data_IF_627580653429
#
_entry.id   IF_627580653429
#
_cell.length_a   1.000
_cell.length_b   1.000
_cell.length_c   1.000
_cell.angle_alpha   90.00
_cell.angle_beta   90.00
_cell.angle_gamma   90.00
#
_symmetry.space_group_name_H-M   'P 1'
#
loop_
_entity.id
_entity.type
_entity.pdbx_description
1 polymer ?
#
# COMPACT_ATOMS: atom_id res chain seq x y z
N UNK A 1 -11.60 -26.99 -77.37
CA UNK A 1 -11.94 -26.06 -76.22
C UNK A 1 -12.46 -26.71 -74.77
N UNK A 2 -11.45 -26.70 -73.58
CA UNK A 2 -10.41 -26.66 -72.96
C UNK A 2 -9.24 -27.15 -72.56
N UNK A 3 -8.41 -26.79 -72.32
CA UNK A 3 -7.21 -26.58 -72.28
C UNK A 3 -7.04 -26.75 -70.48
N UNK A 4 -6.15 -27.63 -69.90
CA UNK A 4 -5.20 -28.18 -70.11
C UNK A 4 -4.42 -29.66 -69.09
N UNK A 5 -3.53 -30.36 -69.12
CA UNK A 5 -3.05 -31.53 -69.46
C UNK A 5 -1.77 -31.04 -68.71
N UNK A 6 -0.97 -31.70 -67.72
CA UNK A 6 -0.90 -32.79 -66.71
C UNK A 6 0.29 -33.59 -66.45
N UNK A 7 0.21 -33.87 -64.61
CA UNK A 7 1.21 -35.04 -64.04
C UNK A 7 2.61 -33.97 -63.72
N UNK A 8 3.27 -34.67 -62.47
CA UNK A 8 3.70 -36.23 -61.78
C UNK A 8 3.25 -36.55 -60.39
N UNK A 9 2.78 -37.82 -60.17
CA UNK A 9 3.14 -38.17 -58.81
C UNK A 9 3.86 -39.23 -58.72
N UNK A 10 4.83 -39.47 -58.04
CA UNK A 10 5.73 -40.56 -57.42
C UNK A 10 5.78 -41.01 -56.51
N UNK A 11 5.06 -42.08 -56.36
CA UNK A 11 5.05 -42.90 -54.64
C UNK A 11 5.95 -44.06 -54.38
N UNK A 12 6.91 -44.11 -53.18
CA UNK A 12 7.70 -44.77 -53.07
C UNK A 12 7.78 -45.44 -52.07
N UNK A 13 7.61 -46.89 -51.66
CA UNK A 13 7.32 -47.32 -50.02
C UNK A 13 8.79 -47.43 -49.53
N UNK A 14 7.93 -47.67 -47.83
CA UNK A 14 9.18 -48.59 -47.27
C UNK A 14 8.35 -49.62 -46.41
N UNK A 15 8.97 -50.70 -46.71
CA UNK A 15 8.02 -51.74 -45.59
C UNK A 15 10.02 -52.01 -44.33
N UNK A 16 9.03 -52.72 -43.82
CA UNK A 16 9.97 -53.81 -42.61
C UNK A 16 11.24 -53.56 -41.87
N UNK A 17 11.37 -53.52 -41.00
CA UNK A 17 11.70 -53.81 -39.80
C UNK A 17 12.72 -54.96 -39.93
N UNK A 18 13.99 -54.55 -38.77
CA UNK A 18 14.52 -55.61 -37.69
C UNK A 18 15.75 -55.56 -37.24
N UNK A 19 15.97 -55.92 -35.87
CA UNK A 19 16.50 -55.81 -35.11
C UNK A 19 18.48 -54.32 -34.10
N UNK A 20 18.01 -54.75 -32.70
CA UNK A 20 19.08 -54.40 -32.40
C UNK A 20 19.87 -53.60 -31.57
N UNK A 21 19.93 -52.66 -30.77
CA UNK A 21 20.64 -52.70 -29.73
C UNK A 21 21.95 -52.09 -29.83
N UNK A 22 21.77 -50.87 -28.97
CA UNK A 22 22.86 -49.88 -28.06
C UNK A 22 22.38 -49.11 -27.41
N UNK A 23 22.53 -49.25 -26.26
CA UNK A 23 22.20 -48.67 -25.18
C UNK A 23 22.77 -47.23 -24.74
N UNK A 24 22.25 -45.97 -24.25
CA UNK A 24 22.43 -45.11 -23.11
C UNK A 24 21.22 -44.58 -22.47
N UNK A 25 21.37 -44.53 -21.30
CA UNK A 25 20.31 -44.08 -20.25
C UNK A 25 20.39 -42.51 -20.27
N UNK A 26 18.86 -41.81 -20.21
CA UNK A 26 17.90 -42.06 -19.06
C UNK A 26 17.46 -41.15 -18.14
N UNK A 27 17.10 -40.32 -18.31
CA UNK A 27 15.92 -39.37 -16.69
C UNK A 27 14.72 -38.64 -18.09
N UNK A 28 13.55 -39.33 -18.20
CA UNK A 28 12.35 -39.26 -18.39
C UNK A 28 12.03 -38.98 -16.89
N UNK A 29 12.23 -38.55 -16.03
CA UNK A 29 11.53 -37.94 -14.13
C UNK A 29 11.25 -36.51 -14.35
N UNK A 30 10.48 -35.85 -15.31
CA UNK A 30 9.73 -34.66 -14.01
C UNK A 30 8.74 -35.40 -13.54
N UNK A 31 8.97 -35.64 -12.12
CA UNK A 31 7.80 -35.65 -10.97
C UNK A 31 6.73 -34.81 -11.23
N UNK A 32 5.63 -35.05 -10.71
CA UNK A 32 4.81 -33.40 -10.40
C UNK A 32 5.59 -32.64 -9.44
N UNK A 33 5.38 -31.08 -9.98
CA UNK A 33 5.88 -30.03 -8.98
C UNK A 33 5.46 -30.49 -8.05
N UNK A 34 6.39 -30.36 -6.76
CA UNK A 34 5.99 -30.29 -5.69
C UNK A 34 4.96 -29.18 -5.30
N UNK A 35 3.54 -29.98 -4.67
CA UNK A 35 2.49 -29.00 -4.21
C UNK A 35 2.85 -28.49 -3.09
N UNK A 36 3.68 -27.28 -3.26
CA UNK A 36 4.06 -25.97 -2.12
C UNK A 36 2.82 -25.82 -1.67
N UNK A 37 2.32 -26.84 -0.55
CA UNK A 37 0.95 -25.86 -0.05
C UNK A 37 1.46 -24.42 -0.13
N UNK A 38 0.72 -23.62 -0.66
CA UNK A 38 0.55 -21.81 -0.19
C UNK A 38 0.29 -22.07 1.14
N UNK A 39 1.77 -21.12 1.88
CA UNK A 39 1.57 -20.58 3.45
C UNK A 39 -0.13 -20.51 3.72
N UNK A 40 -0.90 -21.02 4.39
CA UNK A 40 -1.47 -20.73 5.07
C UNK A 40 -1.51 -19.03 6.00
N UNK A 41 -1.87 -18.02 4.63
CA UNK A 41 -1.82 -17.07 5.05
C UNK A 41 -3.29 -16.50 5.71
N UNK A 42 -3.13 -15.60 7.02
CA UNK A 42 -4.61 -15.60 7.80
C UNK A 42 -5.35 -15.05 6.72
N UNK A 43 -6.72 -15.29 6.88
CA UNK A 43 -7.68 -14.62 5.83
C UNK A 43 -8.05 -13.53 6.70
N UNK A 44 -8.78 -12.31 5.96
CA UNK A 44 -9.66 -10.98 6.61
C UNK A 44 -10.37 -11.73 7.36
N UNK A 45 -10.24 -10.59 8.31
CA UNK A 45 -11.22 -10.33 9.38
C UNK A 45 -12.45 -10.88 8.79
N UNK A 46 -13.84 -11.70 8.99
CA UNK A 46 -14.65 -11.74 8.52
C UNK A 46 -16.16 -10.38 8.92
N UNK A 47 -15.91 -9.82 10.14
CA UNK A 47 -16.74 -8.86 10.42
C UNK A 47 -15.78 -7.63 10.18
N UNK A 48 -14.88 -7.54 9.38
CA UNK A 48 -14.23 -6.28 8.47
C UNK A 48 -14.97 -5.18 8.17
N UNK A 49 -14.76 -3.71 8.22
CA UNK A 49 -15.75 -2.88 7.71
C UNK A 49 -15.98 -3.12 6.35
N UNK A 50 -16.99 -2.81 5.59
CA UNK A 50 -17.34 -2.63 4.28
C UNK A 50 -17.03 -1.42 3.90
N UNK A 51 -16.66 -0.95 2.73
CA UNK A 51 -17.02 0.44 2.27
C UNK A 51 -17.21 0.71 0.92
N UNK A 52 -17.72 1.68 0.84
CA UNK A 52 -18.30 2.52 -0.80
C UNK A 52 -17.54 3.89 -0.56
N UNK A 53 -16.81 3.99 -1.58
CA UNK A 53 -16.67 5.11 -1.82
C UNK A 53 -16.81 5.68 -3.02
N UNK A 54 -17.21 6.67 -3.53
CA UNK A 54 -17.50 7.69 -4.52
C UNK A 54 -16.76 9.02 -4.52
N UNK A 55 -15.90 9.42 -5.79
CA UNK A 55 -14.94 10.29 -5.75
C UNK A 55 -16.13 11.60 -7.58
N UNK A 56 -16.03 12.46 -6.93
CA UNK A 56 -16.74 13.35 -8.47
C UNK A 56 -16.39 14.47 -8.36
N UNK A 57 -14.78 14.32 -9.52
CA UNK A 57 -13.40 15.19 -9.90
C UNK A 57 -13.98 16.34 -10.35
N UNK A 58 -13.42 17.29 -10.19
CA UNK A 58 -14.21 18.38 -10.97
C UNK A 58 -13.37 18.89 -12.11
N UNK A 59 -13.82 19.02 -13.57
CA UNK A 59 -13.37 18.79 -14.71
C UNK A 59 -11.87 20.08 -14.91
N UNK A 60 -11.56 20.81 -13.63
CA UNK A 60 -10.59 21.54 -13.45
C UNK A 60 -9.21 20.82 -12.89
N UNK A 61 -9.73 19.23 -12.43
CA UNK A 61 -8.94 18.46 -11.57
C UNK A 61 -8.16 19.41 -10.42
N UNK A 62 -9.06 20.49 -9.40
CA UNK A 62 -8.74 21.02 -8.38
C UNK A 62 -9.23 20.61 -6.87
N UNK A 63 -10.45 20.29 -7.17
CA UNK A 63 -11.57 19.68 -6.28
C UNK A 63 -12.14 18.41 -6.56
N UNK A 64 -12.60 17.47 -5.87
CA UNK A 64 -13.14 16.66 -5.57
C UNK A 64 -14.47 16.26 -4.57
N UNK A 65 -15.82 16.22 -4.78
CA UNK A 65 -16.86 15.69 -3.68
C UNK A 65 -16.86 14.69 -3.45
N UNK A 66 -17.00 14.17 -2.45
CA UNK A 66 -16.47 12.29 -2.04
C UNK A 66 -17.83 12.16 -1.19
N UNK A 67 -18.07 10.81 -1.11
CA UNK A 67 -19.22 10.16 -0.55
C UNK A 67 -18.65 8.86 0.21
N UNK A 68 -18.49 8.77 1.15
CA UNK A 68 -18.20 7.46 1.95
C UNK A 68 -19.52 6.47 2.62
N UNK A 69 -19.88 5.16 2.26
CA UNK A 69 -20.19 4.25 3.64
C UNK A 69 -19.59 3.24 3.58
N UNK A 70 -19.70 3.26 4.95
CA UNK A 70 -18.82 2.35 5.81
C UNK A 70 -19.91 1.69 6.71
N UNK A 71 -20.35 0.55 6.50
CA UNK A 71 -20.71 -0.65 7.02
C UNK A 71 -19.58 -1.30 8.04
N UNK A 72 -19.81 -1.05 9.35
CA UNK A 72 -19.04 -1.71 10.44
C UNK A 72 -19.61 -1.74 11.76
N UNK A 73 -18.89 -3.13 11.69
CA UNK A 73 -19.25 -4.47 13.09
C UNK A 73 -18.06 -4.17 14.47
N UNK A 74 -18.12 -3.41 15.23
CA UNK A 74 -17.05 -3.20 16.09
C UNK A 74 -16.72 -4.32 16.95
N UNK A 75 -15.84 -5.04 17.30
CA UNK A 75 -15.39 -5.59 18.36
C UNK A 75 -15.50 -5.60 20.01
N UNK A 76 -15.82 -4.06 20.60
CA UNK A 76 -16.16 -3.23 21.44
C UNK A 76 -17.06 -2.72 21.47
N UNK A 77 -17.52 -2.75 22.65
CA UNK A 77 -18.67 -1.75 22.36
C UNK A 77 -18.33 -0.37 22.62
N UNK A 78 -19.39 0.84 21.72
CA UNK A 78 -19.04 1.90 21.11
C UNK A 78 -20.50 2.92 21.29
N UNK A 79 -19.75 4.03 21.79
CA UNK A 79 -20.73 5.11 21.99
C UNK A 79 -20.76 6.36 20.87
N UNK A 80 -19.81 6.21 20.14
CA UNK A 80 -19.23 7.18 18.89
C UNK A 80 -18.52 6.32 17.64
N UNK A 81 -18.34 7.07 16.22
CA UNK A 81 -17.57 6.93 15.56
C UNK A 81 -16.42 7.66 15.52
N UNK A 82 -15.37 7.06 14.95
CA UNK A 82 -14.06 8.17 14.86
C UNK A 82 -13.28 7.77 13.22
N UNK A 83 -13.25 9.37 12.90
CA UNK A 83 -12.29 9.00 11.44
C UNK A 83 -11.51 9.68 11.26
N UNK A 84 -10.55 9.64 10.45
CA UNK A 84 -9.23 10.54 10.25
C UNK A 84 -9.78 11.09 8.96
N UNK A 85 -8.96 12.68 8.90
CA UNK A 85 -9.09 13.48 8.06
C UNK A 85 -7.86 14.17 7.35
N UNK A 86 -6.95 12.83 6.86
CA UNK A 86 -5.35 12.99 6.60
C UNK A 86 -4.53 14.19 5.95
N UNK A 87 -5.77 14.67 4.51
CA UNK A 87 -5.63 15.58 4.00
C UNK A 87 -5.06 17.07 4.73
N UNK A 88 -5.79 17.00 5.84
CA UNK A 88 -5.69 18.12 6.68
C UNK A 88 -4.18 18.21 7.81
N UNK A 89 -3.46 16.96 7.06
CA UNK A 89 -2.41 16.79 8.53
C UNK A 89 -1.35 17.88 7.96
N UNK A 90 -0.53 18.58 9.18
CA UNK A 90 0.45 19.46 8.40
C UNK A 90 1.17 19.96 7.39
N UNK A 91 1.78 18.69 7.08
CA UNK A 91 2.56 19.07 5.69
C UNK A 91 1.52 19.24 4.51
N UNK A 92 0.55 18.25 4.03
CA UNK A 92 -0.66 18.14 3.44
C UNK A 92 -1.18 19.58 3.28
N UNK A 93 -1.57 19.84 4.46
CA UNK A 93 -2.41 21.72 4.28
C UNK A 93 -1.66 22.47 4.23
N UNK A 94 -0.65 22.72 4.83
CA UNK A 94 0.27 23.90 3.99
C UNK A 94 0.87 23.75 2.58
N UNK A 95 0.72 22.87 2.09
CA UNK A 95 0.65 22.67 0.49
C UNK A 95 -0.49 23.03 -0.41
N UNK A 96 -1.60 23.22 1.05
CA UNK A 96 -2.86 24.03 0.29
C UNK A 96 -4.31 22.85 -0.23
N UNK A 97 -3.68 21.86 0.30
CA UNK A 97 -5.06 20.27 0.13
C UNK A 97 -5.66 20.89 1.66
N UNK A 98 -7.20 20.23 1.63
CA UNK A 98 -7.75 20.01 2.52
C UNK A 98 -8.99 19.23 2.70
N UNK A 99 -9.46 18.76 3.30
CA UNK A 99 -10.74 18.00 3.28
C UNK A 99 -11.77 18.36 4.30
N UNK A 100 -12.98 18.49 4.58
CA UNK A 100 -13.88 19.29 4.96
C UNK A 100 -15.50 18.04 4.92
N UNK A 101 -15.53 17.57 5.71
CA UNK A 101 -16.92 16.65 6.05
C UNK A 101 -17.97 17.19 6.28
N UNK A 102 -18.92 17.41 5.14
CA UNK A 102 -19.73 18.26 5.29
C UNK A 102 -21.39 17.82 5.63
N UNK A 103 -21.50 16.32 6.17
CA UNK A 103 -22.14 16.11 6.50
C UNK A 103 -22.34 14.34 7.00
N UNK A 104 -22.67 13.75 7.87
CA UNK A 104 -22.87 12.53 8.60
C UNK A 104 -24.10 11.99 8.55
N UNK A 105 -24.04 10.70 8.01
CA UNK A 105 -25.54 10.19 8.80
C UNK A 105 -25.23 9.19 9.24
N UNK A 106 -25.82 8.24 10.38
CA UNK A 106 -25.99 6.98 10.87
C UNK A 106 -27.04 6.42 10.51
N UNK A 107 -26.97 5.04 10.47
CA UNK A 107 -28.62 4.49 10.18
C UNK A 107 -29.47 5.11 9.47
N UNK A 108 -28.99 6.02 8.18
CA UNK A 108 -29.98 6.94 7.53
C UNK A 108 -30.47 7.99 7.94
N UNK A 109 -29.82 8.20 9.10
CA UNK A 109 -30.55 9.65 10.02
C UNK A 109 -29.55 10.49 10.32
N UNK A 110 -29.87 12.03 9.97
CA UNK A 110 -28.23 12.94 10.01
C UNK A 110 -27.98 12.49 11.53
N UNK A 111 -26.82 12.91 11.96
CA UNK A 111 -26.02 12.38 13.05
C UNK A 111 -25.01 14.26 13.17
N UNK A 112 -25.04 14.70 14.07
CA UNK A 112 -24.20 15.88 14.55
C UNK A 112 -22.73 15.05 14.39
N UNK A 113 -21.34 15.65 14.27
CA UNK A 113 -19.95 15.20 14.30
C UNK A 113 -19.37 16.94 14.95
N UNK A 114 -18.02 16.39 15.53
CA UNK A 114 -17.16 17.37 15.62
C UNK A 114 -16.03 17.29 14.95
N UNK A 115 -15.95 18.47 14.63
CA UNK A 115 -14.49 18.60 13.58
C UNK A 115 -13.20 19.02 14.71
N UNK A 116 -12.50 18.15 14.85
CA UNK A 116 -11.36 18.43 15.98
C UNK A 116 -9.62 18.34 15.31
N UNK A 117 -9.02 19.52 15.72
CA UNK A 117 -7.82 20.01 14.85
C UNK A 117 -7.15 18.64 14.61
N UNK A 118 -6.93 17.93 16.27
CA UNK A 118 -5.85 16.96 16.44
C UNK A 118 -4.47 16.76 15.97
N UNK A 119 -3.81 18.15 15.73
CA UNK A 119 -2.59 18.27 15.04
C UNK A 119 -2.41 19.21 13.56
N UNK A 120 -3.83 19.38 13.32
CA UNK A 120 -3.95 20.42 11.88
C UNK A 120 -3.59 21.53 12.38
N UNK A 121 -3.27 22.34 11.27
CA UNK A 121 -2.61 23.70 11.44
C UNK A 121 -3.51 24.96 11.63
N UNK A 122 -3.68 25.53 12.68
CA UNK A 122 -4.18 26.86 12.94
C UNK A 122 -5.19 27.26 11.95
N UNK A 123 -4.72 27.44 10.73
CA UNK A 123 -5.19 28.43 9.45
C UNK A 123 -5.86 26.68 8.53
N UNK A 124 -5.32 25.49 8.92
CA UNK A 124 -6.58 24.69 7.80
C UNK A 124 -7.67 24.75 8.14
N UNK A 125 -8.40 24.58 6.81
CA UNK A 125 -10.28 24.84 6.58
C UNK A 125 -10.80 23.78 7.92
N UNK A 126 -9.96 22.13 8.13
CA UNK A 126 -10.93 21.88 9.23
C UNK A 126 -9.80 21.06 9.98
N UNK A 127 -10.08 19.84 10.93
CA UNK A 127 -9.30 19.21 11.59
C UNK A 127 -8.81 18.03 11.09
N UNK A 128 -7.79 16.90 11.54
CA UNK A 128 -7.58 15.94 11.39
C UNK A 128 -8.17 14.38 11.88
N UNK A 129 -9.62 14.99 12.56
CA UNK A 129 -10.27 14.01 13.51
C UNK A 129 -11.60 14.32 13.43
N UNK A 130 -12.39 13.82 12.98
CA UNK A 130 -14.07 13.43 13.25
C UNK A 130 -14.58 12.84 13.72
N UNK A 131 -15.42 12.89 14.76
CA UNK A 131 -16.17 12.20 15.82
C UNK A 131 -17.61 12.16 15.84
N UNK A 132 -18.15 11.59 15.59
CA UNK A 132 -19.69 11.22 15.71
C UNK A 132 -20.27 10.77 16.85
N UNK A 133 -20.63 11.13 18.10
CA UNK A 133 -21.37 10.78 18.99
C UNK A 133 -22.87 10.11 18.34
N UNK A 134 -23.03 8.59 18.89
CA UNK A 134 -24.26 8.16 18.61
C UNK A 134 -25.41 7.95 19.31
N UNK A 135 -26.77 7.97 19.31
CA UNK A 135 -27.79 8.47 19.84
C UNK A 135 -28.29 7.35 20.87
N UNK A 136 -27.45 6.35 20.63
CA UNK A 136 -27.07 5.27 21.20
C UNK A 136 -26.15 4.13 21.45
N UNK A 137 -25.37 3.76 22.17
CA UNK A 137 -23.96 3.30 21.98
C UNK A 137 -24.87 1.62 21.55
N UNK A 138 -23.58 1.06 20.53
CA UNK A 138 -23.82 -0.19 20.02
C UNK A 138 -22.98 -1.20 20.63
N UNK A 139 -23.26 -2.09 21.06
CA UNK A 139 -22.67 -3.29 21.38
C UNK A 139 -21.77 -3.77 20.62
N UNK A 140 -20.77 -4.83 21.34
CA UNK A 140 -19.88 -5.77 20.46
C UNK A 140 -20.38 -6.48 19.16
N UNK A 141 -20.05 -7.03 18.04
CA UNK A 141 -20.74 -7.58 17.25
C UNK A 141 -22.13 -6.74 16.64
N UNK A 142 -22.33 -5.88 16.85
CA UNK A 142 -23.77 -5.04 16.51
C UNK A 142 -22.96 -3.98 15.26
N UNK A 143 -23.56 -4.81 13.85
CA UNK A 143 -23.49 -3.42 12.77
C UNK A 143 -23.52 -2.15 12.73
N UNK A 144 -23.59 -1.47 12.34
CA UNK A 144 -24.30 0.21 12.41
C UNK A 144 -23.94 0.73 10.73
N UNK A 145 -23.95 1.76 9.80
CA UNK A 145 -23.84 2.08 8.52
C UNK A 145 -23.77 3.88 8.94
N UNK A 146 -22.17 3.77 8.90
CA UNK A 146 -22.29 5.53 8.69
C UNK A 146 -22.20 5.60 6.90
N UNK A 147 -22.72 7.00 6.92
CA UNK A 147 -21.97 7.96 5.45
C UNK A 147 -21.90 8.98 5.86
N UNK A 148 -20.67 9.31 5.16
CA UNK A 148 -19.78 10.55 5.45
C UNK A 148 -20.38 11.37 3.98
N UNK A 149 -20.46 12.32 3.68
CA UNK A 149 -20.01 13.52 2.66
C UNK A 149 -19.27 14.62 2.77
N UNK A 150 -18.06 14.98 1.73
CA UNK A 150 -16.79 15.87 2.08
C UNK A 150 -16.45 16.03 0.66
N UNK A 151 -16.13 17.46 0.88
CA UNK A 151 -15.55 18.16 0.15
C UNK A 151 -13.82 18.34 0.46
N UNK A 152 -13.13 17.93 -1.31
CA UNK A 152 -11.38 17.67 -1.16
C UNK A 152 -11.17 19.20 -1.94
N UNK A 153 -9.94 19.75 -1.42
CA UNK A 153 -9.54 20.51 -1.78
C UNK A 153 -7.80 19.91 -2.38
N UNK A 154 -7.49 19.97 -3.94
CA UNK A 154 -6.41 19.61 -4.04
C UNK A 154 -5.57 20.79 -4.19
N UNK A 155 -4.07 20.96 -3.97
CA UNK A 155 -3.00 21.68 -3.68
C UNK A 155 -1.87 21.40 -4.63
N UNK A 156 -1.91 22.84 -5.30
CA UNK A 156 -1.34 22.82 -6.81
C UNK A 156 0.49 22.45 -7.14
N UNK A 157 0.80 21.63 -7.87
CA UNK A 157 2.17 21.58 -7.96
C UNK A 157 3.02 21.10 -6.19
N UNK A 158 1.96 20.07 -5.66
CA UNK A 158 2.61 19.80 -4.30
C UNK A 158 3.38 18.55 -4.45
N UNK A 159 4.48 17.81 -3.35
CA UNK A 159 5.41 16.89 -2.91
C UNK A 159 4.59 16.32 -1.84
N UNK A 160 3.54 15.73 -2.01
CA UNK A 160 2.27 15.30 -1.30
C UNK A 160 1.42 13.98 -1.94
N UNK A 161 0.83 13.45 -0.83
CA UNK A 161 0.31 12.15 -1.21
C UNK A 161 -1.47 13.08 -1.72
N UNK A 162 -1.54 14.08 -1.61
CA UNK A 162 -2.99 14.49 -2.28
C UNK A 162 -2.58 16.05 -3.04
N UNK A 163 -2.49 16.08 -4.59
CA UNK A 163 -2.14 17.63 -4.93
C UNK A 163 -3.03 17.20 -6.37
N UNK A 164 -2.52 18.33 -7.58
CA UNK A 164 -2.77 18.61 -8.67
C UNK A 164 -1.91 18.93 -9.22
N UNK A 165 -1.82 19.13 -10.60
CA UNK A 165 -0.98 19.64 -11.56
C UNK A 165 -1.67 20.16 -12.71
N UNK A 166 -1.71 21.56 -12.88
CA UNK A 166 -2.55 22.00 -14.15
C UNK A 166 -1.75 22.23 -15.16
N UNK A 167 -0.29 21.97 -15.06
CA UNK A 167 0.65 22.07 -16.20
C UNK A 167 0.41 20.30 -17.01
N UNK A 168 0.29 19.75 -15.79
CA UNK A 168 0.58 18.06 -16.54
C UNK A 168 -0.59 17.30 -16.43
N UNK A 169 -1.97 18.22 -16.34
CA UNK A 169 -3.24 18.15 -16.04
C UNK A 169 -3.57 16.45 -15.32
N UNK A 170 -3.24 16.71 -14.03
CA UNK A 170 -3.76 15.28 -13.66
C UNK A 170 -3.94 15.57 -11.91
N UNK A 171 -4.61 15.51 -11.09
CA UNK A 171 -4.98 15.00 -9.93
C UNK A 171 -4.42 13.69 -9.41
N UNK A 172 -3.89 13.45 -8.27
CA UNK A 172 -3.61 12.61 -7.11
C UNK A 172 -4.07 12.91 -6.02
N UNK A 173 -4.55 11.93 -5.43
CA UNK A 173 -5.46 11.98 -3.87
C UNK A 173 -5.42 10.68 -3.16
N UNK A 174 -4.53 10.28 -2.01
CA UNK A 174 -4.34 9.10 -1.30
C UNK A 174 -4.90 9.22 -0.20
N UNK A 175 -5.34 7.97 0.65
CA UNK A 175 -5.98 8.49 1.95
C UNK A 175 -6.74 9.31 2.15
N UNK A 176 -7.80 9.87 1.00
CA UNK A 176 -8.16 11.11 0.69
C UNK A 176 -9.55 11.02 1.02
N UNK A 177 -10.27 10.13 2.29
CA UNK A 177 -11.51 10.42 2.95
C UNK A 177 -11.14 9.98 4.06
N UNK A 178 -12.60 10.31 4.67
CA UNK A 178 -12.47 10.15 6.17
C UNK A 178 -12.35 8.82 6.47
N UNK A 179 -11.22 7.93 6.90
CA UNK A 179 -10.50 6.93 7.20
C UNK A 179 -10.77 6.44 8.68
N UNK A 180 -11.92 5.41 8.96
CA UNK A 180 -12.14 4.69 9.91
C UNK A 180 -10.93 4.43 10.79
N UNK A 181 -11.09 4.95 11.99
CA UNK A 181 -9.89 5.35 12.63
C UNK A 181 -9.60 4.02 13.75
N UNK A 182 -10.37 3.06 13.82
CA UNK A 182 -11.00 1.58 14.40
C UNK A 182 -9.59 0.85 14.29
N UNK A 183 -9.33 0.19 15.81
CA UNK A 183 -8.48 -0.85 15.65
C UNK A 183 -8.77 -2.32 16.49
N UNK A 184 -8.63 -3.16 16.59
CA UNK A 184 -9.32 -4.42 16.92
C UNK A 184 -8.79 -4.43 18.16
N UNK A 185 -9.53 -4.99 18.99
CA UNK A 185 -8.98 -5.20 20.67
C UNK A 185 -8.61 -3.76 21.45
N UNK A 186 -8.52 -2.74 20.45
CA UNK A 186 -7.84 -1.48 21.38
C UNK A 186 -9.24 -0.17 20.94
N UNK A 187 -9.62 -0.28 20.06
CA UNK A 187 -11.00 0.98 20.03
C UNK A 187 -10.02 1.85 18.80
N UNK A 188 -10.69 3.47 19.37
CA UNK A 188 -10.53 4.23 18.19
C UNK A 188 -9.05 5.05 18.58
N UNK A 189 -8.23 5.08 17.29
CA UNK A 189 -6.95 5.75 17.47
C UNK A 189 -7.10 7.56 17.61
N UNK A 190 -6.72 8.28 17.93
CA UNK A 190 -6.81 9.75 18.11
C UNK A 190 -5.92 10.60 18.06
N UNK A 191 -4.16 9.79 17.96
CA UNK A 191 -3.23 10.45 18.03
C UNK A 191 -3.13 11.84 17.01
N UNK A 192 -2.42 12.51 17.31
CA UNK A 192 -2.09 13.48 16.78
C UNK A 192 -1.36 13.59 15.53
N UNK A 193 -1.88 14.61 14.20
CA UNK A 193 -1.11 14.83 13.30
C UNK A 193 -0.04 15.29 13.57
N UNK A 194 1.23 14.85 13.15
CA UNK A 194 2.37 15.40 13.36
C UNK A 194 3.22 16.55 12.02
N UNK A 195 4.16 17.28 12.60
CA UNK A 195 4.60 18.22 11.54
C UNK A 195 6.10 17.41 10.84
N UNK A 196 6.16 15.82 10.80
CA UNK A 196 7.23 14.84 10.55
C UNK A 196 6.92 14.21 9.41
N UNK A 197 7.78 14.09 8.02
CA UNK A 197 7.17 13.87 6.73
C UNK A 197 7.56 12.24 6.76
N UNK A 198 6.32 11.46 7.97
CA UNK A 198 6.21 10.25 7.86
C UNK A 198 5.03 10.59 7.94
N UNK A 199 4.87 8.48 7.95
CA UNK A 199 3.22 8.36 7.15
C UNK A 199 2.09 7.89 8.75
N UNK A 200 1.19 8.02 8.85
CA UNK A 200 0.25 8.52 10.56
C UNK A 200 -0.79 7.80 10.84
N UNK A 201 -1.10 7.19 9.61
CA UNK A 201 -2.39 6.44 9.02
C UNK A 201 -2.32 4.99 10.35
N UNK A 202 -3.47 4.71 10.27
CA UNK A 202 -4.00 3.35 11.28
C UNK A 202 -5.32 2.80 10.47
N UNK A 203 -5.54 1.85 10.33
CA UNK A 203 -6.80 1.37 9.78
C UNK A 203 -6.68 -0.19 9.82
N UNK A 204 -8.18 -0.69 9.95
CA UNK A 204 -7.88 -2.46 9.79
C UNK A 204 -8.40 -2.51 8.30
N UNK A 205 -8.04 -3.50 8.37
CA UNK A 205 -8.39 -3.83 6.57
C UNK A 205 -10.01 -3.58 6.32
N UNK A 206 -10.31 -3.74 5.63
CA UNK A 206 -11.76 -3.25 4.73
C UNK A 206 -12.05 -4.00 3.55
N UNK A 207 -13.60 -4.24 3.26
CA UNK A 207 -13.58 -4.79 1.87
C UNK A 207 -14.08 -3.57 1.04
N UNK A 208 -13.40 -3.11 0.26
CA UNK A 208 -13.47 -1.76 -1.05
C UNK A 208 -14.88 -2.89 -1.59
N UNK A 209 -16.11 -2.96 -1.24
CA UNK A 209 -17.33 -3.50 -2.35
C UNK A 209 -17.24 -2.47 -3.64
N UNK A 210 -17.12 -1.06 -3.76
CA UNK A 210 -17.17 -0.42 -4.91
C UNK A 210 -16.43 0.86 -4.48
N UNK A 211 -15.42 1.27 -5.52
CA UNK A 211 -15.02 2.62 -5.68
C UNK A 211 -15.32 3.44 -6.56
N UNK A 212 -16.49 4.31 -6.73
CA UNK A 212 -16.33 4.78 -7.91
C UNK A 212 -15.84 6.23 -8.16
N UNK A 213 -15.11 6.41 -9.40
CA UNK A 213 -14.13 7.99 -9.86
C UNK A 213 -14.68 8.24 -10.68
N UNK A 214 -15.79 9.24 -10.49
CA UNK A 214 -16.44 10.26 -11.75
C UNK A 214 -15.61 11.07 -12.08
N UNK A 215 -14.84 11.11 -13.26
CA UNK A 215 -13.45 12.08 -14.18
C UNK A 215 -14.36 12.82 -15.74
N UNK A 216 -13.75 13.99 -15.77
CA UNK A 216 -14.08 14.36 -16.99
C UNK A 216 -13.43 12.75 -18.44
N UNK A 217 -14.58 12.53 -19.35
CA UNK A 217 -14.45 11.26 -20.43
C UNK A 217 -12.95 11.25 -21.22
N UNK A 218 -11.91 12.53 -21.07
CA UNK A 218 -11.29 12.74 -21.46
C UNK A 218 -9.51 11.60 -20.84
N UNK A 219 -10.01 12.03 -19.43
CA UNK A 219 -8.90 11.38 -18.57
C UNK A 219 -8.78 10.41 -18.15
N UNK A 220 -7.97 9.46 -17.65
CA UNK A 220 -7.88 8.23 -17.21
C UNK A 220 -7.55 8.34 -15.63
N UNK A 221 -8.00 6.78 -15.48
CA UNK A 221 -7.95 6.63 -13.72
C UNK A 221 -7.91 5.48 -13.49
N UNK A 222 -6.47 5.65 -12.43
CA UNK A 222 -5.75 4.40 -11.65
C UNK A 222 -6.39 4.56 -10.41
N UNK A 223 -6.48 3.69 -10.04
CA UNK A 223 -7.15 3.75 -8.31
C UNK A 223 -6.97 2.33 -8.04
N UNK A 224 -6.69 2.09 -6.50
CA UNK A 224 -6.15 1.08 -5.44
C UNK A 224 -8.06 -0.27 -6.42
N UNK A 225 -7.62 -1.17 -6.30
CA UNK A 225 -8.20 -2.19 -6.51
C UNK A 225 -8.11 -2.88 -7.98
N UNK A 226 -9.43 -4.18 -8.31
CA UNK A 226 -9.56 -4.79 -9.77
C UNK A 226 -10.20 -3.53 -10.13
N UNK A 227 -10.22 -3.16 -10.99
CA UNK A 227 -10.89 -2.43 -12.45
C UNK A 227 -12.45 -3.52 -12.57
N UNK A 228 -13.33 -2.89 -12.13
CA UNK A 228 -15.08 -3.77 -12.82
C UNK A 228 -15.78 -2.20 -13.65
N UNK A 229 -14.61 -1.93 -14.84
CA UNK A 229 -15.37 -1.44 -16.26
C UNK A 229 -15.44 0.13 -15.88
N UNK A 230 -16.19 0.60 -16.79
CA UNK A 230 -16.51 2.21 -16.83
C UNK A 230 -17.61 2.41 -17.24
N UNK A 231 -18.62 3.41 -17.25
CA UNK A 231 -19.56 3.71 -17.94
C UNK A 231 -19.38 5.78 -18.18
N UNK A 232 -19.75 5.93 -19.30
CA UNK A 232 -20.06 7.05 -20.18
C UNK A 232 -21.23 7.58 -19.38
N UNK A 233 -21.32 9.06 -19.43
CA UNK A 233 -22.46 9.43 -19.04
C UNK A 233 -22.66 10.75 -20.15
N UNK A 234 -24.16 11.43 -20.33
CA UNK A 234 -24.23 12.37 -21.23
C UNK A 234 -23.72 13.40 -21.22
N UNK A 235 -23.11 13.91 -19.71
CA UNK A 235 -22.61 15.25 -19.11
C UNK A 235 -21.00 15.43 -19.57
N UNK A 236 -20.82 14.70 -20.39
CA UNK A 236 -19.02 14.51 -20.39
C UNK A 236 -18.10 13.54 -19.35
N UNK A 237 -18.93 13.23 -18.40
CA UNK A 237 -18.33 12.62 -17.58
C UNK A 237 -18.06 11.11 -17.84
N UNK A 238 -17.06 10.53 -17.20
CA UNK A 238 -17.34 8.61 -17.35
C UNK A 238 -16.92 8.42 -15.84
N UNK A 239 -18.20 7.00 -15.52
CA UNK A 239 -17.63 6.46 -14.15
C UNK A 239 -16.33 5.58 -14.27
N UNK A 240 -15.80 5.08 -13.17
CA UNK A 240 -15.04 4.30 -13.13
C UNK A 240 -15.07 3.69 -12.14
N UNK A 241 -15.33 2.38 -12.19
CA UNK A 241 -15.70 1.19 -10.69
C UNK A 241 -14.22 0.44 -10.35
N UNK A 242 -13.58 0.42 -9.26
CA UNK A 242 -12.73 -0.84 -8.27
C UNK A 242 -13.33 -0.92 -7.22
N UNK A 243 -12.77 -2.64 -6.78
CA UNK A 243 -13.25 -3.15 -6.24
C UNK A 243 -11.71 -3.86 -5.30
N UNK A 244 -11.71 -4.29 -4.24
CA UNK A 244 -10.60 -5.08 -3.65
C UNK A 244 -11.37 -5.38 -2.36
N UNK A 245 -10.89 -7.07 -1.81
CA UNK A 245 -11.17 -7.66 -0.60
C UNK A 245 -10.82 -7.36 0.66
N UNK A 246 -9.48 -6.91 0.31
CA UNK A 246 -9.17 -6.52 1.48
C UNK A 246 -7.88 -5.35 1.36
N UNK A 247 -8.22 -4.02 1.75
CA UNK A 247 -7.39 -3.40 1.48
C UNK A 247 -7.26 -2.16 3.04
N UNK A 248 -6.16 -1.38 3.37
CA UNK A 248 -6.46 -0.14 4.81
C UNK A 248 -6.82 1.20 3.89
N UNK A 249 -6.25 1.54 3.05
CA UNK A 249 -7.05 2.90 2.59
C UNK A 249 -6.86 2.73 0.70
N UNK A 250 -7.20 4.09 -0.20
CA UNK A 250 -6.75 3.97 -1.37
C UNK A 250 -6.17 4.81 -1.64
N UNK A 251 -5.62 5.21 -3.21
CA UNK A 251 -5.64 5.74 -3.67
C UNK A 251 -5.70 6.02 -5.26
N UNK A 252 -5.87 7.03 -5.87
CA UNK A 252 -6.73 7.34 -6.99
C UNK A 252 -5.81 8.33 -8.03
N UNK A 253 -5.60 8.42 -8.61
CA UNK A 253 -4.96 9.40 -10.03
C UNK A 253 -6.33 9.61 -10.79
N UNK A 254 -5.83 10.67 -11.25
CA UNK A 254 -6.80 11.26 -12.60
C UNK A 254 -6.43 12.41 -13.67
N UNK A 255 -6.09 12.18 -14.99
CA UNK A 255 -5.56 12.90 -15.51
C UNK A 255 -5.34 12.42 -17.00
N UNK A 256 -4.29 12.90 -17.59
CA UNK A 256 -3.81 12.60 -19.07
C UNK A 256 -2.81 11.91 -18.70
N UNK A 257 -3.00 10.42 -18.32
CA UNK A 257 -1.72 9.67 -17.79
C UNK A 257 -1.71 8.87 -19.00
N UNK A 258 -0.09 8.18 -19.69
CA UNK A 258 0.05 7.63 -20.33
C UNK A 258 -0.06 6.26 -19.61
N UNK A 259 -0.41 4.96 -19.94
CA UNK A 259 -0.83 4.07 -18.94
C UNK A 259 -0.32 2.71 -19.37
N UNK A 260 0.82 2.22 -19.02
CA UNK A 260 0.77 0.79 -19.40
C UNK A 260 0.68 -0.40 -18.71
N UNK A 261 -0.42 -1.56 -19.20
CA UNK A 261 -0.08 -2.90 -18.72
C UNK A 261 0.85 -3.93 -18.66
N UNK A 262 1.22 -4.47 -17.69
CA UNK A 262 2.04 -6.12 -17.74
C UNK A 262 1.09 -7.11 -16.97
N UNK A 263 0.89 -8.12 -16.79
CA UNK A 263 0.85 -9.13 -15.95
C UNK A 263 2.17 -9.83 -15.83
N UNK A 264 2.41 -10.14 -14.20
CA UNK A 264 3.40 -10.24 -13.54
C UNK A 264 3.16 -11.07 -12.41
N UNK A 265 4.02 -12.02 -12.65
CA UNK A 265 3.67 -13.43 -11.86
C UNK A 265 2.38 -13.59 -11.30
N UNK A 266 0.83 -13.25 -12.20
CA UNK A 266 -0.46 -13.15 -11.73
C UNK A 266 -0.52 -12.33 -11.56
N UNK A 267 -0.04 -11.67 -11.00
CA UNK A 267 -0.64 -9.46 -10.53
C UNK A 267 -0.43 -8.94 -11.88
N UNK A 268 -1.65 -8.08 -11.99
CA UNK A 268 -2.03 -6.66 -13.02
C UNK A 268 -1.06 -5.93 -12.23
N UNK A 269 0.06 -5.71 -13.20
CA UNK A 269 0.74 -4.01 -13.03
C UNK A 269 0.49 -3.24 -13.87
N UNK A 270 0.01 -2.19 -13.90
CA UNK A 270 -0.36 -0.97 -14.52
C UNK A 270 0.41 0.67 -14.17
N UNK A 271 0.87 0.95 -15.04
CA UNK A 271 2.36 2.33 -14.31
C UNK A 271 1.47 2.97 -15.17
N UNK A 272 1.18 4.72 -14.72
CA UNK A 272 0.52 5.39 -15.57
C UNK A 272 1.46 6.95 -15.28
N UNK A 273 2.22 7.42 -16.18
CA UNK A 273 2.91 8.54 -16.12
C UNK A 273 2.57 10.15 -16.91
N UNK A 274 2.54 11.04 -16.09
CA UNK A 274 1.98 12.53 -16.23
C UNK A 274 2.84 12.96 -17.57
N UNK A 275 1.99 13.80 -18.31
CA UNK A 275 2.75 14.61 -19.41
C UNK A 275 3.76 15.00 -19.26
N UNK A 276 4.26 15.28 -18.17
CA UNK A 276 5.68 16.26 -18.05
C UNK A 276 6.86 14.94 -17.69
N UNK A 277 6.38 14.33 -16.61
CA UNK A 277 7.65 13.12 -16.95
C UNK A 277 8.20 13.03 -17.70
N UNK A 278 9.86 13.19 -17.39
CA UNK A 278 11.38 13.11 -18.46
C UNK A 278 11.75 12.42 -18.33
N UNK A 279 12.31 11.69 -16.94
CA UNK A 279 13.11 10.73 -16.51
C UNK A 279 12.35 9.39 -16.67
N UNK A 280 11.10 9.03 -16.11
CA UNK A 280 10.59 7.43 -15.95
C UNK A 280 10.40 7.22 -17.61
N UNK A 281 10.22 5.90 -17.60
CA UNK A 281 9.45 4.90 -18.98
C UNK A 281 9.16 3.65 -18.54
N UNK A 282 7.95 3.84 -18.97
CA UNK A 282 7.05 2.82 -18.44
C UNK A 282 7.48 1.06 -18.95
N UNK A 283 8.09 0.67 -19.93
CA UNK A 283 9.20 -0.35 -20.05
C UNK A 283 9.73 -0.87 -18.79
N UNK A 284 10.90 0.18 -18.58
CA UNK A 284 12.05 0.39 -17.67
C UNK A 284 11.26 0.28 -15.96
N UNK A 285 10.05 0.74 -15.64
CA UNK A 285 9.70 0.42 -14.55
C UNK A 285 9.28 -0.66 -14.30
N UNK A 286 8.27 -0.99 -15.21
CA UNK A 286 7.68 -2.94 -15.36
C UNK A 286 8.49 -3.27 -15.58
N UNK A 287 9.99 -3.56 -16.02
CA UNK A 287 11.29 -4.28 -15.90
C UNK A 287 11.68 -4.76 -14.38
N UNK A 288 11.77 -2.94 -14.02
CA UNK A 288 12.27 -3.09 -12.23
C UNK A 288 11.17 -3.62 -10.97
N UNK A 289 10.01 -3.34 -11.40
CA UNK A 289 8.66 -4.06 -10.73
C UNK A 289 9.04 -5.62 -11.18
N UNK A 290 9.27 -6.06 -12.06
CA UNK A 290 9.29 -7.35 -12.17
C UNK A 290 10.87 -8.12 -11.29
N UNK A 291 11.87 -7.26 -11.76
CA UNK A 291 12.35 -7.37 -10.94
C UNK A 291 12.75 -7.40 -9.15
N UNK A 292 12.34 -6.57 -8.65
CA UNK A 292 12.22 -6.27 -7.63
C UNK A 292 11.10 -7.20 -6.30
N UNK A 293 10.27 -8.03 -7.30
CA UNK A 293 9.10 -8.07 -6.94
C UNK A 293 9.91 -9.73 -6.60
N UNK A 294 10.45 -10.12 -7.32
CA UNK A 294 11.08 -11.61 -7.20
C UNK A 294 11.55 -11.52 -6.63
N UNK A 295 12.74 -10.65 -5.81
CA UNK A 295 13.51 -10.98 -4.72
C UNK A 295 12.55 -10.96 -3.80
N UNK A 296 11.49 -10.10 -3.24
CA UNK A 296 10.55 -9.81 -2.28
C UNK A 296 9.45 -11.18 -2.42
N UNK A 297 9.32 -11.43 -3.05
CA UNK A 297 8.90 -12.66 -2.80
C UNK A 297 9.03 -14.21 -2.66
N UNK A 298 10.33 -14.13 -2.90
CA UNK A 298 11.95 -15.39 -2.70
C UNK A 298 11.44 -15.19 -0.84
N UNK A 299 11.56 -13.76 -0.29
CA UNK A 299 11.80 -13.30 0.55
C UNK A 299 10.66 -13.67 1.80
N UNK A 300 9.54 -13.11 1.52
CA UNK A 300 8.41 -13.07 2.36
C UNK A 300 6.75 -13.45 1.78
N UNK A 301 7.20 -14.50 0.29
CA UNK A 301 6.05 -15.06 0.13
C UNK A 301 5.19 -14.49 -0.96
N UNK A 302 4.36 -14.82 -1.60
CA UNK A 302 3.51 -14.55 -2.56
C UNK A 302 2.92 -12.96 -2.21
N UNK A 303 2.71 -12.46 -3.44
CA UNK A 303 2.16 -11.05 -3.39
C UNK A 303 0.63 -10.88 -3.08
N UNK A 304 0.64 -9.87 -2.01
CA UNK A 304 -0.51 -9.96 -1.52
C UNK A 304 -2.01 -9.23 -2.49
N UNK A 305 -1.35 -8.92 -3.44
CA UNK A 305 -2.83 -7.99 -4.24
C UNK A 305 -2.69 -8.48 -5.39
N UNK A 306 -4.13 -8.83 -6.16
CA UNK A 306 -4.05 -8.81 -7.53
C UNK A 306 -3.69 -8.24 -8.76
N UNK A 307 -3.57 -7.09 -7.87
CA UNK A 307 -3.42 -5.76 -8.92
C UNK A 307 -2.40 -4.76 -8.21
N UNK A 308 -1.46 -4.08 -8.79
CA UNK A 308 -1.02 -3.69 -8.50
C UNK A 308 -1.07 -1.84 -9.31
N UNK A 309 -1.17 -0.46 -8.71
CA UNK A 309 -0.97 0.44 -9.87
C UNK A 309 -0.02 1.33 -9.52
N UNK A 310 0.85 1.79 -10.00
CA UNK A 310 1.86 2.43 -10.07
C UNK A 310 1.87 4.06 -10.82
N UNK A 311 1.70 5.06 -10.08
CA UNK A 311 1.67 6.35 -10.80
C UNK A 311 2.78 7.34 -10.85
N UNK A 312 3.52 7.54 -11.50
CA UNK A 312 4.82 8.80 -11.45
C UNK A 312 4.30 9.69 -12.10
N UNK A 313 4.31 11.04 -10.92
CA UNK A 313 4.07 12.49 -11.11
C UNK A 313 5.01 13.30 -11.12
N UNK A 314 5.76 13.55 -11.90
CA UNK A 314 6.81 14.73 -12.23
C UNK A 314 6.59 15.80 -11.04
N UNK A 315 5.65 16.31 -10.66
CA UNK A 315 5.27 16.75 -9.22
C UNK A 315 6.55 16.13 -8.07
N UNK A 316 6.47 14.90 -8.06
CA UNK A 316 7.02 14.10 -6.64
C UNK A 316 7.57 13.95 -7.14
N UNK A 317 9.20 13.76 -5.90
CA UNK A 317 10.51 13.62 -5.66
C UNK A 317 10.57 12.11 -4.77
N UNK A 318 9.72 11.59 -4.47
CA UNK A 318 9.91 10.37 -3.62
C UNK A 318 8.69 9.18 -3.81
N UNK A 319 8.87 7.92 -3.36
CA UNK A 319 7.37 7.07 -3.35
C UNK A 319 7.07 7.20 -1.88
N UNK A 320 5.41 7.02 -2.53
CA UNK A 320 4.90 7.25 -1.04
C UNK A 320 3.65 5.57 -1.78
N UNK A 321 3.57 4.67 -0.21
CA UNK A 321 3.05 3.46 -0.52
C UNK A 321 1.40 3.38 -0.06
N UNK A 322 0.33 2.58 -1.04
CA UNK A 322 -0.73 2.11 -0.69
C UNK A 322 -0.64 0.62 -0.86
N UNK A 323 -2.44 0.03 -0.42
CA UNK A 323 -2.33 -1.09 -0.63
C UNK A 323 -2.53 -1.25 -2.02
N UNK A 324 -1.94 -2.19 -3.23
CA UNK A 324 -2.02 -2.59 -4.34
C UNK A 324 -1.92 -1.12 -4.60
N UNK A 325 -1.10 0.01 -4.58
CA UNK A 325 -0.74 0.97 -5.20
C UNK A 325 0.45 2.16 -4.79
N UNK A 326 1.39 2.28 -5.45
CA UNK A 326 2.67 3.33 -5.31
C UNK A 326 2.40 5.00 -5.94
N UNK A 327 2.64 5.75 -5.42
CA UNK A 327 2.46 6.87 -5.70
C UNK A 327 3.85 7.53 -6.13
N UNK A 328 4.63 7.88 -7.27
CA UNK A 328 6.40 8.15 -7.22
C UNK A 328 6.80 8.98 -8.22
N UNK A 329 7.63 9.83 -7.86
CA UNK A 329 8.66 10.87 -8.41
C UNK A 329 8.57 10.21 -10.03
N UNK A 330 9.04 11.64 -10.82
CA UNK A 330 9.78 11.14 -11.96
C UNK A 330 11.53 11.01 -11.64
N UNK A 331 11.68 9.54 -11.68
CA UNK A 331 12.99 8.77 -12.10
C UNK A 331 13.27 7.83 -13.16
N UNK A 332 13.95 7.76 -13.52
CA UNK A 332 14.57 6.87 -14.16
C UNK A 332 14.40 5.42 -12.77
N UNK A 333 13.57 4.24 -13.03
CA UNK A 333 13.61 3.30 -11.86
C UNK A 333 14.87 1.76 -11.67
N UNK A 334 16.12 2.47 -12.57
CA UNK A 334 16.86 1.64 -12.65
C UNK A 334 18.25 2.10 -11.56
N UNK A 335 18.00 3.57 -11.78
CA UNK A 335 18.98 4.72 -10.72
C UNK A 335 18.12 4.38 -9.34
N UNK A 336 17.41 4.41 -9.26
CA UNK A 336 16.21 4.20 -7.84
C UNK A 336 15.55 2.93 -7.44
N UNK A 337 16.55 2.00 -8.00
CA UNK A 337 16.29 0.45 -7.93
C UNK A 337 15.57 -0.02 -6.33
N UNK A 338 16.76 0.67 -5.52
CA UNK A 338 16.32 0.49 -3.98
C UNK A 338 15.10 1.23 -2.87
N UNK A 339 14.52 2.59 -3.82
CA UNK A 339 13.38 3.16 -3.38
C UNK A 339 12.04 2.29 -4.12
N UNK A 340 12.57 1.82 -5.41
CA UNK A 340 11.48 0.78 -6.37
C UNK A 340 10.93 -0.11 -4.95
N UNK A 341 12.21 -0.98 -4.61
CA UNK A 341 11.96 -1.87 -4.35
C UNK A 341 11.67 -1.86 -2.49
N UNK A 342 12.08 -1.05 -1.74
CA UNK A 342 11.35 -0.24 -0.78
C UNK A 342 10.00 0.22 -0.84
N UNK A 343 8.63 0.87 -1.72
CA UNK A 343 7.60 0.97 -1.89
C UNK A 343 7.13 -0.19 -2.28
N UNK A 344 7.54 -1.81 -3.09
CA UNK A 344 6.89 -2.60 -3.25
C UNK A 344 7.09 -3.43 -1.77
N UNK A 345 8.18 -3.17 -1.28
CA UNK A 345 7.90 -4.14 0.33
C UNK A 345 6.86 -3.60 0.92
N UNK A 346 6.37 -2.45 0.95
CA UNK A 346 5.00 -2.04 1.75
C UNK A 346 3.72 -3.12 1.40
N UNK A 347 3.75 -3.46 0.34
CA UNK A 347 3.03 -4.37 -0.11
C UNK A 347 2.95 -5.63 0.95
N UNK A 348 3.50 -6.14 1.75
CA UNK A 348 3.55 -6.87 2.67
C UNK A 348 3.54 -5.96 3.90
N UNK A 349 4.45 -4.74 4.36
CA UNK A 349 4.32 -4.09 5.55
C UNK A 349 3.62 -2.80 5.56
N UNK A 350 2.52 -2.76 6.58
CA UNK A 350 1.43 -1.72 6.01
C UNK A 350 0.60 -2.27 5.70
N UNK A 351 0.75 -2.57 3.98
CA UNK A 351 -0.27 -3.26 3.03
C UNK A 351 -0.70 -4.75 3.92
N UNK A 352 -0.20 -5.90 3.82
CA UNK A 352 -1.05 -6.86 4.42
C UNK A 352 -0.65 -6.97 5.81
N UNK A 353 0.41 -7.13 6.61
CA UNK A 353 0.81 -6.39 8.22
C UNK A 353 0.72 -4.82 8.00
N UNK A 354 -0.37 -4.72 8.91
CA UNK A 354 -0.49 -3.61 8.89
C UNK A 354 0.20 -2.95 10.55
N UNK A 355 0.16 -1.62 10.27
CA UNK A 355 0.67 -1.52 12.29
C UNK A 355 -0.19 -0.24 11.88
N UNK A 356 -0.21 0.55 13.72
CA UNK A 356 -0.01 2.50 13.93
C UNK A 356 0.95 2.86 13.37
N UNK A 357 1.13 3.63 12.24
CA UNK A 357 2.23 4.37 11.97
C UNK A 357 2.78 5.59 12.45
N UNK A 358 1.05 6.03 13.17
CA UNK A 358 2.00 6.95 14.43
C UNK A 358 2.17 6.46 15.52
N UNK A 359 1.82 5.46 16.07
CA UNK A 359 3.12 4.78 17.24
C UNK A 359 4.28 3.99 16.93
N UNK A 360 3.75 3.28 16.15
CA UNK A 360 4.99 2.11 15.74
C UNK A 360 5.53 2.28 14.29
N UNK A 361 6.21 3.51 13.90
CA UNK A 361 6.57 3.98 12.35
C UNK A 361 7.78 2.54 12.05
N UNK A 362 8.27 1.56 12.93
CA UNK A 362 9.71 1.40 12.59
C UNK A 362 8.46 -0.20 12.08
N UNK A 363 7.63 -0.68 12.56
CA UNK A 363 7.27 -1.75 12.18
C UNK A 363 6.84 -2.55 10.41
N UNK A 364 7.06 -1.22 9.95
CA UNK A 364 6.66 -0.41 8.37
C UNK A 364 7.85 -0.20 7.51
N UNK A 365 8.14 0.71 8.08
CA UNK A 365 9.82 1.25 7.53
C UNK A 365 11.02 0.60 8.00
N UNK A 366 11.22 0.05 8.97
CA UNK A 366 12.54 -0.70 9.14
C UNK A 366 12.52 -1.98 9.08
N UNK A 367 11.31 -2.75 8.21
CA UNK A 367 10.57 -3.90 7.38
C UNK A 367 10.86 -3.54 6.12
N UNK A 368 10.21 -2.88 5.65
CA UNK A 368 10.43 -2.24 4.50
C UNK A 368 12.30 -1.78 3.69
N UNK A 369 12.64 -1.28 4.80
CA UNK A 369 13.97 -1.44 4.53
C UNK A 369 15.04 -2.75 4.38
N UNK A 370 14.69 -3.47 5.08
CA UNK A 370 15.54 -4.21 5.50
C UNK A 370 15.12 -5.24 4.43
N UNK A 371 13.42 -5.65 4.02
CA UNK A 371 13.61 -6.29 2.55
C UNK A 371 13.82 -6.67 1.75
N UNK A 372 13.90 -4.19 1.32
CA UNK A 372 14.87 -4.36 0.53
C UNK A 372 16.12 -4.37 0.39
N UNK A 373 16.95 -4.27 1.32
CA UNK A 373 18.30 -4.35 1.50
C UNK A 373 18.69 -6.26 0.89
N UNK A 374 18.07 -6.94 1.18
CA UNK A 374 18.00 -8.28 1.21
C UNK A 374 17.72 -8.49 0.11
N UNK A 375 16.39 -8.48 -0.81
CA UNK A 375 15.68 -8.37 -2.42
C UNK A 375 16.91 -8.18 -3.08
N UNK A 376 17.53 -6.65 -3.08
CA UNK A 376 18.68 -5.97 -3.79
C UNK A 376 19.97 -6.39 -3.71
N UNK A 377 20.34 -8.01 -2.77
CA UNK A 377 21.79 -8.21 -2.08
C UNK A 377 22.73 -7.31 -1.84
N UNK A 378 22.12 -5.51 -1.06
CA UNK A 378 22.87 -4.18 -0.75
C UNK A 378 22.91 -4.74 0.64
N UNK A 379 22.92 -6.22 1.45
CA UNK A 379 22.46 -6.19 3.01
C UNK A 379 23.92 -5.23 3.92
N UNK A 380 23.73 -4.20 4.50
CA UNK A 380 24.63 -3.59 5.56
C UNK A 380 24.06 -3.75 7.00
N UNK A 381 24.99 -4.26 7.60
CA UNK A 381 24.97 -4.18 9.04
C UNK A 381 25.03 -3.29 9.75
N UNK A 382 24.07 -2.44 10.99
CA UNK A 382 24.48 -1.69 11.78
C UNK A 382 25.86 -1.70 12.77
N UNK A 383 26.26 -3.45 12.96
CA UNK A 383 27.64 -3.76 13.75
C UNK A 383 28.83 -2.39 13.71
N UNK A 384 28.86 -1.52 13.04
CA UNK A 384 29.78 -0.22 12.28
C UNK A 384 29.57 0.85 12.90
N UNK A 385 28.61 1.20 13.06
CA UNK A 385 27.79 2.11 13.28
C UNK A 385 27.63 2.43 15.38
N UNK A 386 27.50 3.24 15.72
CA UNK A 386 27.80 3.64 17.31
C UNK A 386 26.21 4.28 17.82
N UNK A 387 26.01 2.79 18.02
CA UNK A 387 24.43 2.87 18.46
C UNK A 387 23.61 3.84 19.71
N UNK A 388 24.97 3.94 20.41
CA UNK A 388 25.09 5.38 21.56
C UNK A 388 24.33 6.50 21.01
N UNK A 389 24.94 6.80 19.69
CA UNK A 389 24.53 8.07 19.38
C UNK A 389 23.40 8.57 18.58
N UNK A 390 22.09 6.66 18.28
CA UNK A 390 20.37 6.68 17.80
C UNK A 390 19.90 6.73 18.63
N UNK A 391 18.52 7.40 19.09
CA UNK A 391 16.97 7.24 19.61
C UNK A 391 17.17 6.02 18.98
N UNK A 392 15.95 5.65 20.12
CA UNK A 392 15.39 4.72 20.08
C UNK A 392 14.77 4.19 18.81
N UNK A 393 14.55 2.96 18.06
CA UNK A 393 14.21 2.87 17.09
C UNK A 393 12.45 2.71 17.06
N UNK A 394 11.81 2.07 17.89
CA UNK A 394 10.59 2.29 18.50
C UNK A 394 9.76 3.68 18.94
N UNK A 395 10.30 5.06 18.69
CA UNK A 395 9.80 6.30 18.57
C UNK A 395 8.43 6.49 18.11
N UNK A 396 7.70 7.14 18.86
CA UNK A 396 6.42 7.28 17.85
C UNK A 396 6.39 8.71 17.26
N UNK A 397 5.70 8.95 16.00
CA UNK A 397 6.10 9.91 15.12
C UNK A 397 5.36 11.16 16.30
N UNK A 398 4.77 10.89 17.41
CA UNK A 398 4.91 12.36 18.14
C UNK A 398 6.18 12.29 19.37
N UNK A 399 6.79 11.46 19.26
CA UNK A 399 7.99 11.17 20.02
C UNK A 399 9.27 11.88 19.31
N UNK A 400 9.39 11.83 17.80
CA UNK A 400 9.53 12.55 16.91
C UNK A 400 9.62 13.79 16.77
N UNK A 401 8.55 13.81 16.75
CA UNK A 401 8.22 15.72 16.62
C UNK A 401 8.52 16.89 17.95
N UNK A 402 8.62 16.12 18.92
CA UNK A 402 8.64 16.81 20.24
C UNK A 402 10.11 16.73 20.82
N UNK A 403 11.02 16.28 20.05
CA UNK A 403 12.24 16.01 21.16
C UNK A 403 13.28 16.18 20.21
N UNK A 404 13.26 16.67 18.36
CA UNK A 404 13.87 16.82 17.49
C UNK A 404 13.86 17.87 17.42
N UNK A 405 15.17 19.15 17.09
CA UNK A 405 15.32 19.99 16.21
C UNK A 405 15.24 19.82 14.41
N UNK A 406 15.24 18.46 14.30
CA UNK A 406 15.41 18.18 12.91
C UNK A 406 14.62 16.95 12.98
N UNK A 407 13.20 16.85 12.83
CA UNK A 407 12.19 15.44 12.97
C UNK A 407 12.45 14.80 12.16
N UNK A 408 12.32 15.30 10.72
CA UNK A 408 12.55 14.42 9.41
C UNK A 408 13.55 13.76 9.57
N UNK A 409 14.75 14.19 8.94
CA UNK A 409 16.11 13.71 9.53
C UNK A 409 16.26 12.67 10.14
N UNK A 410 16.30 13.24 11.66
CA UNK A 410 16.49 11.82 12.92
C UNK A 410 15.81 10.68 12.51
N UNK A 411 14.25 11.04 12.73
CA UNK A 411 13.51 9.88 11.97
C UNK A 411 13.39 9.06 10.94
N UNK A 412 13.89 9.88 9.73
CA UNK A 412 14.72 8.50 8.68
C UNK A 412 15.64 8.16 8.69
N UNK A 413 16.87 8.73 9.86
CA UNK A 413 18.02 8.09 9.88
C UNK A 413 18.21 7.56 10.94
N UNK A 414 16.85 7.14 11.99
CA UNK A 414 17.04 6.66 12.88
C UNK A 414 16.04 4.94 12.28
N UNK A 415 14.89 5.36 11.81
CA UNK A 415 13.92 4.28 11.82
C UNK A 415 13.95 3.87 10.21
N UNK A 416 14.11 4.79 9.32
CA UNK A 416 14.82 3.35 8.13
C UNK A 416 15.65 2.88 8.23
N UNK A 417 17.12 3.86 8.14
CA UNK A 417 18.43 3.56 7.95
C UNK A 417 18.94 2.42 9.01
N UNK A 418 18.48 2.83 10.25
CA UNK A 418 19.49 2.31 11.64
C UNK A 418 18.13 0.73 12.07
N UNK A 419 17.34 1.11 11.43
CA UNK A 419 16.02 0.49 11.85
C UNK A 419 16.60 -1.13 11.41
N UNK A 420 16.67 -0.71 9.82
CA UNK A 420 16.28 -1.43 8.59
C UNK A 420 17.51 -2.55 9.13
N UNK A 421 18.87 -1.47 9.10
CA UNK A 421 20.44 -2.21 9.30
C UNK A 421 20.35 -3.01 10.31
N UNK A 422 19.46 -2.93 11.83
CA UNK A 422 19.81 -3.67 12.64
C UNK A 422 19.10 -5.35 12.51
N UNK A 423 18.02 -4.85 11.50
CA UNK A 423 17.21 -6.43 11.27
C UNK A 423 17.77 -6.91 10.20
N UNK A 424 18.94 -6.71 9.41
CA UNK A 424 19.96 -7.24 8.61
C UNK A 424 20.73 -7.92 9.97
N UNK A 425 21.50 -6.93 11.12
CA UNK A 425 21.74 -7.48 11.89
C UNK A 425 21.85 -8.82 12.55
N UNK A 426 20.43 -8.38 12.91
CA UNK A 426 19.49 -9.69 13.86
C UNK A 426 19.56 -10.69 12.89
N UNK A 427 19.22 -10.69 11.97
CA UNK A 427 18.87 -12.10 10.63
C UNK A 427 20.49 -12.75 10.20
N UNK A 428 21.77 -11.92 10.51
CA UNK A 428 23.04 -12.21 10.69
C UNK A 428 23.22 -13.29 11.91
N UNK A 429 22.86 -12.72 12.75
CA UNK A 429 23.46 -13.21 14.20
C UNK A 429 22.53 -14.36 14.64
N UNK A 430 21.14 -14.56 14.41
CA UNK A 430 20.38 -15.56 14.26
C UNK A 430 20.72 -16.56 13.34
N UNK A 431 21.28 -16.29 11.99
CA UNK A 431 21.33 -17.29 10.63
C UNK A 431 20.21 -16.87 9.89
N UNK A 432 20.53 -17.04 8.99
CA UNK A 432 19.36 -16.72 7.85
C UNK A 432 18.01 -17.82 7.61
N UNK A 433 18.13 -18.53 7.57
CA UNK A 433 17.47 -19.41 7.66
C UNK A 433 16.40 -19.50 8.82
N UNK A 434 16.68 -19.33 10.01
CA UNK A 434 15.87 -19.58 11.15
C UNK A 434 15.48 -17.96 11.41
N UNK A 435 15.87 -16.96 10.95
CA UNK A 435 15.16 -15.34 10.70
C UNK A 435 14.39 -15.61 9.49
N UNK A 436 14.49 -15.79 8.81
CA UNK A 436 13.19 -15.88 7.13
C UNK A 436 12.42 -16.73 7.66
N UNK A 437 12.47 -17.85 8.35
CA UNK A 437 11.39 -18.58 8.64
C UNK A 437 10.51 -17.84 10.14
N UNK A 438 10.73 -17.48 10.54
CA UNK A 438 10.02 -16.77 11.90
C UNK A 438 9.97 -15.27 10.92
N UNK A 439 10.01 -14.88 9.92
CA UNK A 439 9.52 -13.98 9.17
C UNK A 439 8.53 -13.88 8.41
N UNK A 440 8.73 -15.14 7.63
CA UNK A 440 7.25 -15.63 7.12
C UNK A 440 6.12 -16.20 8.33
N UNK A 441 6.63 -16.51 9.56
CA UNK A 441 5.41 -16.96 10.48
C UNK A 441 5.06 -15.44 10.85
N UNK A 442 5.84 -14.78 10.86
CA UNK A 442 5.28 -12.78 10.99
C UNK A 442 4.39 -13.12 10.50
N UNK A 443 4.75 -12.40 9.38
CA UNK A 443 4.08 -12.10 8.12
C UNK A 443 2.86 -12.70 7.50
N UNK A 444 2.67 -14.25 7.89
CA UNK A 444 1.71 -15.19 7.77
C UNK A 444 0.21 -15.07 8.63
N UNK A 445 1.24 -15.14 10.11
CA UNK A 445 -0.10 -15.18 11.13
C UNK A 445 -0.64 -13.19 11.37
N UNK A 446 0.22 -12.70 10.88
CA UNK A 446 -0.52 -11.31 11.01
C UNK A 446 -1.01 -10.45 9.94
N UNK A 447 -1.23 -11.06 8.72
CA UNK A 447 -1.54 -10.83 7.76
C UNK A 447 -3.58 -10.29 8.10
N UNK A 448 -3.50 -9.59 7.21
CA UNK A 448 -4.65 -8.18 7.52
C UNK A 448 -5.18 -7.79 9.41
N UNK A 449 -3.99 -8.10 9.81
CA UNK A 449 -3.95 -7.46 11.22
C UNK A 449 -3.48 -5.96 11.26
N UNK A 450 -3.57 -5.14 12.18
CA UNK A 450 -2.69 -3.96 12.81
C UNK A 450 -1.73 -4.79 14.02
N UNK A 451 -0.37 -5.07 13.16
CA UNK A 451 0.81 -5.55 14.45
C UNK A 451 1.30 -4.72 15.37
N UNK A 452 1.92 -4.94 16.28
CA UNK A 452 2.24 -4.20 17.21
C UNK A 452 3.92 -5.36 17.66
N UNK A 453 4.37 -4.35 18.19
CA UNK A 453 5.94 -4.58 19.44
C UNK A 453 6.08 -5.86 19.74
N UNK A 454 4.45 -6.43 20.43
CA UNK A 454 4.12 -7.85 20.94
C UNK A 454 4.52 -8.94 19.53
N UNK A 455 3.64 -8.61 18.72
CA UNK A 455 4.07 -10.26 17.86
C UNK A 455 4.98 -9.94 17.07
N UNK A 456 6.23 -8.51 16.99
CA UNK A 456 7.44 -9.10 16.77
C UNK A 456 7.93 -10.23 17.51
N UNK A 457 7.58 -10.10 18.79
CA UNK A 457 8.17 -10.42 20.46
C UNK A 457 8.01 -11.68 19.88
N UNK A 458 6.79 -12.16 19.61
CA UNK A 458 5.94 -13.54 19.89
C UNK A 458 6.98 -14.50 18.31
N UNK A 459 7.04 -13.95 17.50
CA UNK A 459 7.05 -14.19 16.39
C UNK A 459 8.47 -14.63 16.35
N UNK A 460 9.61 -13.86 16.97
CA UNK A 460 11.01 -14.12 16.96
C UNK A 460 11.31 -14.59 18.58
N UNK A 461 10.46 -15.29 19.38
CA UNK A 461 10.48 -15.54 21.07
C UNK A 461 11.36 -16.70 20.96
N UNK A 462 12.02 -17.70 19.66
CA UNK A 462 12.50 -18.73 19.72
C UNK A 462 14.31 -17.95 19.29
N UNK A 463 14.27 -17.28 18.73
CA UNK A 463 15.78 -16.47 18.59
C UNK A 463 15.62 -15.32 19.38
N UNK A 464 16.27 -15.49 20.90
CA UNK A 464 17.33 -14.79 21.55
C UNK A 464 17.84 -13.69 20.74
N UNK A 465 19.02 -14.11 19.94
CA UNK A 465 19.89 -12.69 19.11
C UNK A 465 18.99 -11.81 18.82
N UNK A 466 18.01 -12.00 17.82
CA UNK A 466 17.22 -11.13 17.39
C UNK A 466 16.17 -10.18 18.08
N UNK A 467 16.11 -10.69 19.16
CA UNK A 467 15.29 -10.16 20.75
C UNK A 467 16.52 -9.39 20.99
N UNK A 468 17.79 -9.57 21.41
CA UNK A 468 18.38 -8.80 21.84
C UNK A 468 18.68 -7.52 21.15
N UNK A 469 19.31 -7.77 19.55
CA UNK A 469 19.73 -6.55 19.08
C UNK A 469 18.07 -5.55 18.74
N UNK A 470 16.87 -5.81 18.51
CA UNK A 470 15.76 -5.13 18.84
C UNK A 470 15.40 -4.45 19.71
N UNK A 471 15.89 -4.89 21.43
CA UNK A 471 16.26 -4.12 22.50
C UNK A 471 17.40 -3.16 22.45
N UNK A 472 18.64 -3.93 22.03
CA UNK A 472 19.72 -2.89 21.99
C UNK A 472 19.24 -1.22 21.22
N UNK A 473 18.59 -1.80 19.87
CA UNK A 473 18.16 -0.47 19.25
C UNK A 473 17.34 0.06 19.82
N UNK A 474 16.27 -0.16 20.47
CA UNK A 474 15.35 0.50 21.12
C UNK A 474 13.68 0.11 20.49
N UNK A 475 13.94 -0.87 19.41
CA UNK A 475 12.89 -1.32 18.81
C UNK A 475 11.89 -1.90 19.49
N UNK A 476 12.31 -2.51 20.65
CA UNK A 476 11.71 -3.32 21.78
C UNK A 476 11.77 -3.05 23.25
N UNK A 477 10.94 -2.88 24.22
CA UNK A 477 11.15 -2.43 25.14
C UNK A 477 11.65 -3.93 26.03
#
# INVERSE_FOLDING_TARGET
>A
MRAGRRWVTVVLACSALVLSGCTSAGRDDAGPEPDVAEPDVAEPWPDRPVVDLRFEVSPDLATVVGREVVEFTPDLDTCELVFRSWPNKPATSRAGSSLTVTAVQVDGRDAAFLDIAAGAPDDAPAGTLVEVPLADCVSAGETLTAELTFDLVLGEEVNERVGTSSDAEVAWFATAFPLLAWERGRGWERGPAVPVNGETAVSEDFLLDSMEVVAPSGYEVLGTGEADGTEDREDGTTVHRFTAPAVRDVAVAVGDLDVSERTIDGVRVRVGLDREVGEADADAWLDQIEESNRGLVDLLGPFPYDDLWVVVLSAQTSGVEFPGAIQFGDVDPDERRGLVTHELAHMWFYGLVGNDQGEHPWLDESFATFAQSVADGDEQPFAHLPVDDFPPVGGSMTYWAAEFRRPNSTYYDTVYTFGGAALVEAREQAGEEAFDAALADYVTVNAHAVATPDDVREAFSDLPEVLGVLREVGALS
#
